data_IF_263530018063
#
_entry.id   IF_263530018063
#
_cell.length_a   1.000
_cell.length_b   1.000
_cell.length_c   1.000
_cell.angle_alpha   90.00
_cell.angle_beta   90.00
_cell.angle_gamma   90.00
#
_symmetry.space_group_name_H-M   'P 1'
#
loop_
_entity.id
_entity.type
_entity.pdbx_description
1 polymer ?
#
# COMPACT_ATOMS: atom_id res chain seq x y z
N UNK A 1 -13.60 -3.63 -11.15
CA UNK A 1 -12.35 -3.63 -10.71
C UNK A 1 -12.56 -4.11 -9.17
N UNK A 2 -12.14 -5.29 -8.59
CA UNK A 2 -12.93 -5.84 -7.17
C UNK A 2 -11.71 -4.61 -6.37
N UNK A 3 -12.33 -4.04 -5.20
CA UNK A 3 -11.69 -3.62 -4.05
C UNK A 3 -12.57 -4.93 -2.81
N UNK A 4 -11.31 -5.86 -2.24
CA UNK A 4 -11.59 -7.07 -1.14
C UNK A 4 -11.06 -6.71 -0.25
N UNK A 5 -11.63 -6.50 1.02
CA UNK A 5 -11.36 -6.64 2.03
C UNK A 5 -11.73 -7.49 3.01
N UNK A 6 -10.72 -8.20 4.01
CA UNK A 6 -11.04 -8.90 4.80
C UNK A 6 -9.67 -8.84 6.50
N UNK A 7 -10.17 -9.42 7.53
CA UNK A 7 -9.99 -9.53 8.39
C UNK A 7 -9.42 -10.58 8.99
N UNK A 8 -8.30 -10.35 10.00
CA UNK A 8 -7.17 -10.74 10.51
C UNK A 8 -7.63 -10.44 12.30
N UNK A 9 -7.70 -11.10 13.18
CA UNK A 9 -7.52 -11.34 14.75
C UNK A 9 -9.00 -10.63 14.99
N UNK A 10 -9.95 -11.07 14.11
CA UNK A 10 -11.82 -11.24 14.64
C UNK A 10 -12.39 -12.17 14.65
N UNK A 11 -12.60 -12.41 16.23
CA UNK A 11 -13.47 -13.71 16.36
C UNK A 11 -14.83 -13.43 16.13
N UNK A 12 -15.60 -14.52 16.46
CA UNK A 12 -17.27 -14.56 15.88
C UNK A 12 -17.78 -13.97 16.85
N UNK A 13 -17.31 -13.19 18.27
CA UNK A 13 -18.07 -12.23 18.81
C UNK A 13 -18.10 -10.74 17.98
N UNK A 14 -17.02 -10.47 17.12
CA UNK A 14 -17.45 -8.95 16.39
C UNK A 14 -18.14 -9.03 15.36
N UNK A 15 -18.04 -10.11 15.05
CA UNK A 15 -19.37 -10.06 14.07
C UNK A 15 -20.67 -10.31 14.32
N UNK A 16 -21.07 -10.81 15.80
CA UNK A 16 -22.08 -10.42 16.58
C UNK A 16 -22.39 -9.17 17.06
N UNK A 17 -21.58 -8.64 17.27
CA UNK A 17 -21.48 -6.85 17.81
C UNK A 17 -21.47 -6.08 16.93
N UNK A 18 -21.21 -6.26 15.59
CA UNK A 18 -20.57 -5.49 14.10
C UNK A 18 -19.52 -4.61 14.44
N UNK A 19 -18.79 -5.06 15.14
CA UNK A 19 -17.49 -4.16 14.80
C UNK A 19 -16.48 -4.41 14.04
N UNK A 20 -16.85 -5.96 13.44
CA UNK A 20 -15.93 -6.55 12.46
C UNK A 20 -16.34 -5.62 10.83
N UNK A 21 -17.41 -5.15 10.31
CA UNK A 21 -18.21 -4.82 9.72
C UNK A 21 -17.91 -3.39 9.52
N UNK A 22 -18.21 -2.24 10.97
CA UNK A 22 -17.36 -1.04 11.45
C UNK A 22 -16.04 -1.19 10.38
N UNK A 23 -15.16 -1.60 11.08
CA UNK A 23 -13.74 -1.74 10.69
C UNK A 23 -13.69 -1.76 8.94
N UNK A 24 -14.06 -2.98 8.24
CA UNK A 24 -14.31 -2.82 7.11
C UNK A 24 -15.06 -1.70 5.89
N UNK A 25 -15.92 -0.99 6.68
CA UNK A 25 -16.24 0.13 5.89
C UNK A 25 -15.76 1.25 6.03
N UNK A 26 -14.73 1.26 7.04
CA UNK A 26 -14.03 2.08 7.37
C UNK A 26 -12.52 1.94 6.40
N UNK A 27 -12.59 0.95 6.54
CA UNK A 27 -11.31 0.63 5.44
C UNK A 27 -11.52 0.95 3.93
N UNK A 28 -12.98 0.57 3.81
CA UNK A 28 -13.25 1.15 2.08
C UNK A 28 -13.25 2.37 2.18
N UNK A 29 -13.81 3.48 3.23
CA UNK A 29 -14.03 4.66 3.07
C UNK A 29 -12.58 4.88 2.85
N UNK A 30 -11.84 4.82 3.80
CA UNK A 30 -10.36 5.18 3.61
C UNK A 30 -9.53 5.33 2.45
N UNK A 31 -9.84 3.41 1.50
CA UNK A 31 -9.38 3.62 0.62
C UNK A 31 -9.83 4.65 -0.47
N UNK A 32 -11.22 5.02 -0.63
CA UNK A 32 -11.59 6.19 -1.58
C UNK A 32 -11.40 7.57 -0.85
N UNK A 33 -10.83 8.21 -0.11
CA UNK A 33 -10.37 9.10 0.58
C UNK A 33 -9.80 10.19 -0.25
N UNK A 34 -9.06 10.04 -1.15
CA UNK A 34 -7.75 10.30 -1.74
C UNK A 34 -7.76 9.90 -2.78
N UNK A 35 -7.31 11.24 -4.13
CA UNK A 35 -7.43 11.04 -5.43
C UNK A 35 -5.98 10.02 -6.01
N UNK A 36 -6.10 9.65 -6.93
CA UNK A 36 -7.10 9.64 -7.95
C UNK A 36 -8.40 8.45 -7.34
N UNK A 37 -8.11 7.76 -6.09
CA UNK A 37 -9.33 6.32 -5.85
C UNK A 37 -10.57 6.98 -5.76
N UNK A 38 -10.48 8.09 -5.08
CA UNK A 38 -11.85 8.94 -4.74
C UNK A 38 -12.97 9.02 -6.24
N UNK A 39 -12.22 9.48 -7.31
CA UNK A 39 -12.38 9.97 -8.65
C UNK A 39 -12.79 8.88 -9.11
N UNK A 40 -12.24 7.41 -8.89
CA UNK A 40 -12.34 6.45 -9.42
C UNK A 40 -13.05 4.93 -8.77
N UNK A 41 -13.68 5.26 -7.91
CA UNK A 41 -14.56 4.75 -6.88
C UNK A 41 -15.48 4.19 -7.28
N UNK A 42 -16.66 4.95 -8.87
CA UNK A 42 -17.38 4.13 -9.35
C UNK A 42 -17.01 2.82 -10.33
N UNK A 43 -15.73 2.69 -10.76
CA UNK A 43 -14.79 1.22 -11.31
C UNK A 43 -14.98 0.54 -10.31
N UNK A 44 -15.14 0.74 -8.99
CA UNK A 44 -15.22 -0.44 -7.77
C UNK A 44 -16.28 -1.27 -7.40
N UNK A 45 -15.98 -2.69 -7.87
CA UNK A 45 -17.20 -3.25 -6.66
C UNK A 45 -16.48 -3.70 -5.56
N UNK A 46 -17.31 -3.62 -4.34
CA UNK A 46 -16.42 -3.40 -2.88
C UNK A 46 -16.55 -4.79 -2.33
N UNK A 47 -16.29 -5.67 -2.16
CA UNK A 47 -16.42 -6.98 -1.45
C UNK A 47 -15.40 -6.86 0.27
N UNK A 48 -16.47 -7.35 0.79
CA UNK A 48 -16.42 -7.79 2.71
C UNK A 48 -16.06 -8.95 2.34
N UNK A 49 -15.22 -9.93 2.97
CA UNK A 49 -14.85 -11.46 3.01
C UNK A 49 -15.42 -11.57 4.00
N UNK A 50 -16.10 -12.04 4.64
CA UNK A 50 -16.43 -12.75 6.50
C UNK A 50 -15.51 -13.77 6.74
N UNK A 51 -14.34 -13.29 7.56
CA UNK A 51 -13.36 -14.35 7.62
C UNK A 51 -13.38 -14.19 9.28
N UNK A 52 -13.36 -15.54 9.89
CA UNK A 52 -13.15 -15.64 11.53
C UNK A 52 -11.81 -16.09 12.02
N UNK A 53 -11.30 -15.65 12.21
CA UNK A 53 -9.97 -15.70 13.91
C UNK A 53 -10.18 -16.42 14.28
N UNK A 54 -9.22 -17.50 15.04
CA UNK A 54 -9.66 -18.73 16.09
C UNK A 54 -9.27 -17.44 17.44
N UNK A 55 -8.56 -16.49 17.41
CA UNK A 55 -7.91 -15.31 18.73
C UNK A 55 -8.96 -14.26 18.30
N UNK A 56 -9.23 -13.30 19.19
CA UNK A 56 -9.70 -11.93 19.53
C UNK A 56 -8.89 -11.14 18.46
N UNK A 57 -7.06 -11.22 18.30
CA UNK A 57 -6.33 -10.00 18.31
C UNK A 57 -5.10 -11.57 17.61
N UNK A 58 -4.18 -10.71 16.80
CA UNK A 58 -3.41 -11.15 16.53
C UNK A 58 -1.81 -10.85 17.46
N UNK A 59 -1.99 -10.20 18.17
CA UNK A 59 -1.30 -10.48 19.10
C UNK A 59 -0.08 -10.91 19.48
N UNK A 60 1.19 -10.92 19.93
CA UNK A 60 2.26 -11.89 20.32
C UNK A 60 1.66 -13.18 20.82
N UNK A 61 1.77 -14.15 19.96
CA UNK A 61 1.84 -15.46 20.79
C UNK A 61 0.30 -15.86 19.92
N UNK A 62 -0.72 -14.95 19.61
CA UNK A 62 -1.87 -15.49 18.86
C UNK A 62 -1.51 -16.05 17.41
N UNK A 63 -2.13 -17.07 16.69
CA UNK A 63 -1.99 -17.26 15.55
C UNK A 63 -3.02 -16.26 14.52
N UNK A 64 -2.24 -16.06 13.62
CA UNK A 64 -2.49 -15.35 12.55
C UNK A 64 -3.33 -15.95 11.77
N UNK A 65 -4.50 -16.22 11.07
CA UNK A 65 -5.27 -16.15 9.75
C UNK A 65 -4.58 -15.98 8.52
N UNK A 66 -3.37 -14.84 8.45
CA UNK A 66 -3.29 -14.54 7.07
C UNK A 66 -1.47 -14.39 6.81
N UNK A 67 -1.22 -14.42 8.38
CA UNK A 67 0.21 -14.36 8.58
C UNK A 67 1.21 -13.52 7.13
N UNK A 68 1.00 -12.65 7.64
CA UNK A 68 1.68 -11.51 6.37
C UNK A 68 3.78 -11.75 6.72
N UNK A 69 3.65 -12.68 7.38
CA UNK A 69 5.36 -13.32 7.16
C UNK A 69 5.86 -14.01 6.25
N UNK A 70 4.25 -14.72 5.80
CA UNK A 70 4.61 -16.01 4.74
C UNK A 70 4.69 -15.43 3.67
N UNK A 71 5.13 -16.60 2.67
CA UNK A 71 5.42 -16.30 1.20
C UNK A 71 3.75 -16.28 0.51
N UNK A 72 3.05 -17.87 0.81
CA UNK A 72 1.89 -18.04 0.26
C UNK A 72 1.05 -17.13 1.38
N UNK A 73 0.06 -15.91 0.81
CA UNK A 73 -0.99 -15.45 1.24
C UNK A 73 -2.41 -16.10 1.08
N UNK A 74 -3.05 -16.74 1.99
CA UNK A 74 -4.24 -17.39 2.14
C UNK A 74 -5.34 -16.28 1.51
N UNK A 75 -5.05 -14.93 1.40
CA UNK A 75 -5.78 -13.86 1.38
C UNK A 75 -6.33 -14.20 -0.15
N UNK A 76 -5.57 -14.31 -0.53
CA UNK A 76 -5.77 -14.96 -2.69
C UNK A 76 -6.61 -16.40 -2.71
N UNK A 77 -6.49 -17.10 -2.03
CA UNK A 77 -7.69 -18.05 -1.69
C UNK A 77 -9.39 -17.53 -1.24
N UNK A 78 -9.20 -16.62 -0.58
CA UNK A 78 -10.67 -16.11 0.12
C UNK A 78 -10.95 -15.01 -0.99
N UNK A 79 -10.01 -14.21 -1.84
CA UNK A 79 -10.35 -13.15 -2.83
C UNK A 79 -10.98 -14.54 -4.06
N UNK A 80 -10.13 -15.14 -4.29
CA UNK A 80 -10.65 -16.26 -5.44
C UNK A 80 -12.07 -16.91 -5.49
N UNK A 81 -12.72 -16.65 -4.23
CA UNK A 81 -14.06 -17.35 -3.92
C UNK A 81 -14.94 -16.67 -4.11
N UNK A 82 -14.96 -14.94 -4.27
CA UNK A 82 -15.49 -14.20 -5.43
C UNK A 82 -15.73 -14.47 -6.19
N UNK A 83 -17.12 -14.80 -7.04
CA UNK A 83 -16.95 -14.92 -8.57
C UNK A 83 -17.26 -13.84 -9.48
N UNK A 84 -16.09 -14.61 -10.64
CA UNK A 84 -15.93 -13.47 -11.34
C UNK A 84 -14.85 -12.55 -11.04
N UNK A 85 -14.04 -12.51 -9.95
CA UNK A 85 -13.41 -11.84 -9.55
C UNK A 85 -11.67 -12.09 -10.09
N UNK A 86 -10.72 -11.36 -10.73
CA UNK A 86 -9.37 -11.58 -10.90
C UNK A 86 -8.06 -10.82 -9.52
N UNK A 87 -8.00 -11.71 -9.44
CA UNK A 87 -6.95 -11.28 -7.81
C UNK A 87 -6.06 -10.85 -8.38
N UNK A 88 -5.20 -10.53 -9.38
CA UNK A 88 -4.39 -10.14 -10.04
C UNK A 88 -4.26 -8.39 -10.57
N UNK A 89 -5.96 -8.00 -10.52
CA UNK A 89 -6.10 -7.34 -11.01
C UNK A 89 -6.79 -6.36 -10.23
N UNK A 90 -7.27 -6.77 -8.69
CA UNK A 90 -7.96 -6.08 -7.44
C UNK A 90 -7.27 -5.54 -6.68
N UNK A 91 -7.67 -4.59 -5.90
CA UNK A 91 -7.02 -4.34 -4.94
C UNK A 91 -7.43 -5.20 -3.21
N UNK A 92 -6.30 -5.86 -2.62
CA UNK A 92 -6.44 -6.91 -1.80
C UNK A 92 -5.73 -6.15 -0.69
N UNK A 93 -6.84 -5.64 0.80
CA UNK A 93 -6.59 -5.54 2.00
C UNK A 93 -7.02 -7.25 3.26
N UNK A 94 -5.82 -6.86 4.03
CA UNK A 94 -6.20 -7.29 5.19
C UNK A 94 -6.04 -6.63 6.63
N UNK A 95 -7.30 -6.37 6.88
CA UNK A 95 -6.93 -5.25 8.01
C UNK A 95 -7.20 -6.28 9.68
N UNK A 96 -5.64 -6.02 10.43
CA UNK A 96 -5.21 -7.02 11.12
C UNK A 96 -5.74 -6.29 12.56
N UNK A 97 -6.65 -6.92 13.05
CA UNK A 97 -6.63 -6.72 15.32
C UNK A 97 -5.53 -7.10 15.52
N UNK A 98 -4.29 -6.29 15.76
CA UNK A 98 -3.80 -6.43 16.99
C UNK A 98 -3.92 -6.33 18.28
N UNK A 99 -4.68 -5.96 18.57
CA UNK A 99 -5.02 -5.52 19.81
C UNK A 99 -4.26 -5.05 20.92
N UNK A 100 -2.63 -4.35 20.52
CA UNK A 100 -2.13 -4.29 21.74
C UNK A 100 -0.73 -3.44 20.76
N UNK A 101 0.46 -3.32 21.60
CA UNK A 101 1.31 -2.72 20.84
C UNK A 101 2.32 -3.40 19.92
N UNK A 102 2.23 -3.13 18.60
CA UNK A 102 2.76 -3.45 17.17
C UNK A 102 4.51 -3.82 17.33
N UNK A 103 5.18 -5.10 17.28
CA UNK A 103 6.85 -5.39 17.18
C UNK A 103 6.78 -5.03 15.57
N UNK A 104 7.39 -3.71 15.14
CA UNK A 104 7.19 -3.73 13.73
C UNK A 104 6.70 -2.95 12.94
N UNK A 105 6.73 -2.97 11.69
CA UNK A 105 6.26 -2.11 10.85
C UNK A 105 4.29 -2.38 11.03
N UNK A 106 3.57 -0.75 11.21
CA UNK A 106 2.19 -0.88 11.63
C UNK A 106 1.12 -1.75 10.37
N UNK A 107 1.98 -1.74 9.02
CA UNK A 107 1.31 -1.99 7.39
C UNK A 107 2.57 -2.85 6.63
N UNK A 108 2.51 -3.07 5.82
CA UNK A 108 2.92 -4.00 5.02
C UNK A 108 2.27 -4.20 3.64
N UNK A 109 2.89 -4.32 2.64
CA UNK A 109 2.26 -4.14 1.20
C UNK A 109 3.54 -5.95 0.80
N UNK A 110 3.06 -6.53 0.40
CA UNK A 110 3.83 -8.25 -0.87
C UNK A 110 2.71 -8.06 -2.00
N UNK A 111 3.91 -7.87 -3.11
CA UNK A 111 3.73 -8.02 -4.35
C UNK A 111 4.56 -9.01 -4.75
N UNK A 112 3.43 -9.85 -5.93
CA UNK A 112 4.12 -10.85 -6.06
C UNK A 112 4.13 -10.78 -7.77
N UNK A 113 4.98 -11.48 -8.79
CA UNK A 113 5.34 -11.55 -9.88
C UNK A 113 4.30 -11.98 -10.73
N UNK A 114 2.68 -12.27 -10.67
CA UNK A 114 2.07 -12.13 -11.35
C UNK A 114 0.89 -11.27 -11.44
N UNK A 115 1.54 -10.09 -10.87
CA UNK A 115 1.23 -8.40 -10.31
C UNK A 115 -0.01 -8.44 -9.39
N UNK A 116 -0.41 -9.42 -8.71
CA UNK A 116 -0.77 -9.39 -7.08
C UNK A 116 -0.54 -9.01 -6.57
N UNK A 117 -1.16 -8.44 -5.50
CA UNK A 117 -0.79 -8.11 -4.20
C UNK A 117 -1.61 -7.84 -3.35
N UNK A 118 -1.03 -7.94 -1.89
CA UNK A 118 -1.79 -8.19 -0.72
C UNK A 118 -1.49 -6.68 0.60
N UNK A 119 -2.25 -5.79 0.55
CA UNK A 119 -1.83 -5.12 1.59
C UNK A 119 -1.99 -5.23 3.16
N UNK A 120 -1.66 -5.24 4.35
CA UNK A 120 -1.79 -5.60 5.18
C UNK A 120 -1.69 -4.44 6.21
N UNK A 121 -3.00 -4.16 7.30
CA UNK A 121 -3.08 -2.34 7.54
C UNK A 121 -3.37 -2.70 8.98
N UNK A 122 -2.63 -3.03 10.45
CA UNK A 122 -2.92 -3.44 11.60
C UNK A 122 -4.00 -2.35 11.99
N UNK A 123 -4.80 -2.45 13.07
CA UNK A 123 -5.69 -1.86 13.58
C UNK A 123 -5.59 -1.88 15.46
N UNK A 124 -6.17 -0.90 15.99
CA UNK A 124 -5.87 -0.70 17.53
C UNK A 124 -4.91 0.12 17.77
N UNK A 125 -4.66 0.94 17.26
CA UNK A 125 -3.63 2.08 17.53
C UNK A 125 -4.20 2.97 18.06
N UNK A 126 -4.83 3.79 16.50
CA UNK A 126 -5.14 5.04 16.32
C UNK A 126 -6.20 5.04 14.93
N UNK A 127 -6.98 5.91 15.16
CA UNK A 127 -7.99 5.87 14.18
C UNK A 127 -7.52 6.61 12.80
N UNK A 128 -6.79 7.88 13.05
CA UNK A 128 -6.17 8.43 11.89
C UNK A 128 -5.34 7.23 11.01
N UNK A 129 -4.32 6.21 11.61
CA UNK A 129 -3.29 5.37 11.06
C UNK A 129 -4.15 4.68 10.30
N UNK A 130 -5.63 3.67 10.50
CA UNK A 130 -6.03 2.76 8.79
C UNK A 130 -6.21 3.47 8.19
N UNK A 131 -6.59 4.76 8.04
CA UNK A 131 -6.88 5.92 6.69
C UNK A 131 -5.44 5.60 5.64
N UNK A 132 -4.44 6.11 6.83
CA UNK A 132 -2.94 6.43 6.13
C UNK A 132 -2.56 5.11 5.50
N UNK A 133 -2.62 3.56 6.26
CA UNK A 133 -2.41 2.67 6.18
C UNK A 133 -2.44 2.04 5.03
N UNK A 134 -4.11 2.16 5.12
CA UNK A 134 -5.01 1.61 3.60
C UNK A 134 -4.53 2.30 2.26
N UNK A 135 -4.65 3.64 2.83
CA UNK A 135 -3.83 4.49 1.50
C UNK A 135 -1.88 4.24 0.77
N UNK A 136 -1.49 4.08 2.11
CA UNK A 136 -0.15 3.52 1.62
C UNK A 136 -0.11 2.07 1.10
N UNK A 137 -0.51 1.15 1.95
CA UNK A 137 -0.46 -0.32 1.73
C UNK A 137 -1.27 -0.76 0.61
N UNK A 138 -2.81 -0.21 0.40
CA UNK A 138 -3.49 -1.06 -0.28
C UNK A 138 -3.96 -0.48 -1.55
N UNK A 139 -3.82 1.35 -1.52
CA UNK A 139 -3.77 1.88 -2.54
C UNK A 139 -2.17 2.03 -3.90
N UNK A 140 -1.22 2.34 -2.63
CA UNK A 140 -0.10 3.04 -2.70
C UNK A 140 0.72 1.54 -3.80
N UNK A 141 1.18 0.85 -2.30
CA UNK A 141 1.62 -0.38 -2.91
C UNK A 141 1.26 -1.21 -4.03
N UNK A 142 -0.12 -1.47 -2.96
CA UNK A 142 -1.11 -2.50 -3.77
C UNK A 142 -1.17 -2.79 -5.08
N UNK A 143 -2.28 -1.02 -5.42
CA UNK A 143 -3.05 -1.28 -6.73
C UNK A 143 -2.47 -0.59 -7.52
N UNK A 144 -1.68 0.17 -6.74
CA UNK A 144 -1.28 1.95 -7.76
C UNK A 144 0.90 0.93 -7.87
N UNK A 145 1.30 0.00 -7.05
CA UNK A 145 2.27 -0.48 -7.42
C UNK A 145 3.62 0.14 -7.43
N UNK A 146 3.24 1.39 -6.53
CA UNK A 146 4.37 2.56 -6.01
C UNK A 146 5.11 2.18 -5.04
N UNK A 147 6.34 2.42 -4.95
CA UNK A 147 7.29 2.09 -3.91
C UNK A 147 7.45 3.05 -3.24
N UNK A 148 8.21 2.72 -2.41
CA UNK A 148 8.53 3.68 -0.67
C UNK A 148 8.98 5.24 -0.94
N UNK A 149 8.65 6.35 -0.93
CA UNK A 149 9.11 7.92 -1.13
C UNK A 149 10.00 8.34 0.44
N UNK A 150 10.30 7.37 0.90
CA UNK A 150 11.42 7.54 2.25
C UNK A 150 12.34 6.61 2.54
N UNK A 151 13.11 7.47 3.38
CA UNK A 151 14.84 6.27 4.02
C UNK A 151 14.68 5.49 4.73
N UNK A 152 14.56 4.27 4.79
CA UNK A 152 14.77 2.93 5.88
C UNK A 152 16.30 3.63 6.36
N UNK A 153 17.34 3.38 5.50
CA UNK A 153 18.78 3.27 5.90
C UNK A 153 19.31 4.27 5.80
N UNK A 154 19.84 4.56 6.77
CA UNK A 154 20.16 6.42 6.79
C UNK A 154 21.77 6.19 6.21
N UNK A 155 22.16 7.07 5.20
CA UNK A 155 23.55 6.72 5.15
C UNK A 155 23.74 5.81 4.05
N UNK A 156 22.91 4.63 3.76
CA UNK A 156 22.65 3.74 2.51
C UNK A 156 22.31 4.08 1.22
N UNK A 157 23.75 4.07 0.46
CA UNK A 157 23.76 4.06 -1.09
C UNK A 157 23.08 2.83 -1.65
N UNK A 158 21.90 3.09 -2.68
CA UNK A 158 21.86 1.65 -3.77
C UNK A 158 23.03 1.19 -4.22
N UNK A 159 23.21 -0.35 -4.05
CA UNK A 159 24.20 -0.80 -4.85
C UNK A 159 23.70 -1.51 -5.83
N UNK A 160 24.60 -1.54 -6.84
CA UNK A 160 24.02 -2.32 -8.64
C UNK A 160 22.76 -3.42 -8.81
N UNK A 161 22.85 -4.47 -7.54
CA UNK A 161 21.59 -5.52 -7.54
C UNK A 161 20.45 -4.58 -6.89
N UNK A 162 20.55 -3.65 -5.93
CA UNK A 162 19.14 -2.75 -5.68
C UNK A 162 18.59 -2.36 -7.18
N UNK A 163 19.39 -1.47 -8.33
CA UNK A 163 19.47 -0.61 -9.15
C UNK A 163 18.59 -1.83 -10.32
N UNK A 164 19.42 -2.63 -10.67
CA UNK A 164 18.87 -3.62 -11.15
C UNK A 164 17.75 -4.71 -10.57
N UNK A 165 16.97 -4.39 -9.37
CA UNK A 165 15.76 -4.47 -8.88
C UNK A 165 14.65 -3.35 -9.15
N UNK A 166 15.55 -2.26 -9.19
CA UNK A 166 14.31 -1.13 -9.53
C UNK A 166 14.03 -1.16 -11.79
N UNK A 167 15.19 -1.50 -11.84
CA UNK A 167 14.89 -1.41 -13.55
C UNK A 167 14.29 -2.59 -13.69
N UNK A 168 14.15 -3.84 -13.01
CA UNK A 168 13.15 -4.64 -13.37
C UNK A 168 11.64 -4.52 -12.90
N UNK A 169 11.58 -4.06 -11.68
CA UNK A 169 10.25 -3.52 -11.69
C UNK A 169 9.55 -2.67 -12.78
N UNK A 170 10.25 -1.21 -13.41
CA UNK A 170 10.03 -0.70 -14.10
C UNK A 170 9.74 -1.09 -15.58
N UNK A 171 10.23 -2.00 -15.78
CA UNK A 171 10.38 -2.99 -16.65
C UNK A 171 8.66 -3.70 -16.98
N UNK A 172 8.15 -4.03 -15.79
CA UNK A 172 6.67 -4.50 -15.36
C UNK A 172 5.82 -3.45 -14.91
N UNK A 173 6.49 -1.88 -15.49
CA UNK A 173 5.52 -1.02 -15.28
C UNK A 173 5.21 -0.32 -13.84
N UNK A 174 5.79 -1.14 -12.83
CA UNK A 174 6.24 -1.12 -11.18
C UNK A 174 6.83 0.31 -10.89
N UNK A 175 6.79 0.87 -9.73
CA UNK A 175 8.02 1.56 -9.08
C UNK A 175 7.79 3.07 -9.89
N UNK A 176 7.15 3.25 -10.68
CA UNK A 176 7.21 4.78 -11.88
C UNK A 176 7.54 5.66 -10.84
N UNK A 177 7.10 5.91 -9.91
CA UNK A 177 6.87 6.85 -8.37
C UNK A 177 8.52 7.23 -8.07
N UNK A 178 9.66 6.23 -8.27
CA UNK A 178 11.09 6.55 -7.87
C UNK A 178 12.12 6.19 -9.31
N UNK A 179 13.07 6.52 -9.50
CA UNK A 179 13.80 6.17 -10.42
C UNK A 179 15.12 6.46 -9.54
N UNK A 180 16.63 6.12 -10.47
CA UNK A 180 17.69 5.68 -10.06
C UNK A 180 18.71 7.06 -11.35
N UNK A 181 17.96 7.84 -11.68
CA UNK A 181 18.99 9.09 -12.22
C UNK A 181 17.88 10.46 -11.36
N UNK A 182 19.17 11.24 -11.85
CA UNK A 182 18.74 12.89 -11.54
C UNK A 182 18.64 13.18 -12.26
N UNK A 183 18.77 13.45 -13.80
CA UNK A 183 18.99 14.08 -14.75
C UNK A 183 16.97 14.35 -15.22
N UNK A 184 16.84 15.63 -14.77
CA UNK A 184 15.46 16.09 -15.43
C UNK A 184 14.82 15.76 -16.72
N UNK A 185 15.83 15.40 -17.84
CA UNK A 185 15.11 14.94 -18.89
C UNK A 185 15.13 13.36 -19.10
N UNK A 186 15.33 12.59 -18.04
CA UNK A 186 15.70 11.12 -18.08
C UNK A 186 14.50 10.56 -17.16
N UNK A 187 14.26 11.42 -16.40
CA UNK A 187 14.07 10.49 -15.43
C UNK A 187 12.38 10.14 -15.38
N UNK A 188 11.78 8.97 -14.89
CA UNK A 188 10.49 8.78 -15.39
C UNK A 188 9.32 9.98 -15.01
N UNK A 189 9.30 10.77 -14.19
CA UNK A 189 8.30 11.66 -14.25
C UNK A 189 8.91 13.03 -15.03
N UNK A 190 9.96 13.13 -16.45
CA UNK A 190 10.48 14.47 -16.85
C UNK A 190 9.54 15.38 -17.47
N UNK A 191 8.01 14.61 -18.20
CA UNK A 191 6.82 15.41 -18.69
C UNK A 191 6.29 16.50 -17.68
N UNK A 192 6.48 15.88 -16.32
CA UNK A 192 5.66 16.35 -15.29
C UNK A 192 6.43 17.75 -14.83
N UNK A 193 8.16 17.43 -14.83
CA UNK A 193 8.72 18.64 -14.78
C UNK A 193 8.79 19.50 -15.91
N UNK A 194 8.72 18.92 -16.64
CA UNK A 194 8.72 20.01 -17.93
C UNK A 194 7.12 20.63 -18.41
N UNK A 195 6.63 20.37 -17.87
CA UNK A 195 5.00 21.29 -17.58
C UNK A 195 4.82 22.23 -16.70
N UNK A 196 4.54 23.44 -16.97
CA UNK A 196 4.34 24.52 -16.00
C UNK A 196 3.13 24.59 -15.16
N UNK A 197 2.06 23.65 -15.37
CA UNK A 197 1.00 23.38 -14.41
C UNK A 197 1.51 22.50 -13.08
N UNK A 198 2.48 22.19 -13.62
CA UNK A 198 3.42 21.25 -11.53
C UNK A 198 4.73 22.23 -11.50
N UNK A 199 5.06 23.20 -11.85
CA UNK A 199 6.28 23.91 -11.76
C UNK A 199 5.79 24.60 -10.10
N UNK A 200 7.42 23.80 -9.22
CA UNK A 200 7.39 23.94 -7.90
C UNK A 200 6.70 23.04 -6.92
N UNK A 201 5.77 21.98 -7.49
CA UNK A 201 5.57 20.84 -7.06
C UNK A 201 5.84 19.49 -7.44
N UNK A 202 6.55 19.51 -8.51
CA UNK A 202 7.23 18.17 -8.89
C UNK A 202 8.47 18.55 -8.96
N UNK A 203 9.46 17.52 -8.75
CA UNK A 203 10.80 18.17 -8.87
C UNK A 203 11.74 16.85 -9.20
N UNK A 204 12.64 16.69 -8.25
CA UNK A 204 13.70 15.20 -8.10
C UNK A 204 14.34 15.43 -6.77
N UNK A 205 14.17 14.42 -6.21
CA UNK A 205 14.33 14.83 -4.65
C UNK A 205 15.11 13.30 -4.10
N UNK A 206 16.36 13.45 -3.87
CA UNK A 206 17.40 12.02 -3.64
C UNK A 206 16.77 11.33 -2.04
N UNK A 207 16.80 10.17 -1.99
CA UNK A 207 16.25 9.26 -0.60
C UNK A 207 14.88 8.82 -1.19
N UNK A 208 14.80 7.64 -1.64
CA UNK A 208 13.65 6.90 -2.00
C UNK A 208 13.73 5.10 -2.05
N UNK A 209 13.04 4.19 -1.73
CA UNK A 209 13.43 2.88 -1.72
C UNK A 209 13.73 2.44 -0.91
N UNK A 210 14.04 3.64 0.04
CA UNK A 210 14.58 3.02 1.62
C UNK A 210 15.73 3.41 1.44
N UNK A 211 16.74 4.46 0.25
CA UNK A 211 17.78 4.45 0.31
C UNK A 211 17.94 6.02 0.72
N UNK A 212 18.94 6.05 1.36
CA UNK A 212 19.81 7.86 1.61
C UNK A 212 19.93 8.30 -0.05
N UNK A 213 20.45 7.48 -0.91
CA UNK A 213 21.47 7.91 -1.93
C UNK A 213 21.10 7.29 -3.02
N UNK A 214 21.13 7.84 -4.59
CA UNK A 214 21.09 7.48 -5.63
C UNK A 214 19.70 6.87 -5.91
N UNK A 215 18.65 6.77 -5.30
CA UNK A 215 17.47 6.66 -5.28
C UNK A 215 16.59 8.05 -5.30
N UNK A 216 15.68 8.52 -6.25
CA UNK A 216 15.01 9.74 -6.11
C UNK A 216 13.20 10.01 -6.19
N UNK A 217 13.13 10.55 -5.51
CA UNK A 217 11.41 11.03 -5.87
C UNK A 217 10.96 11.87 -6.48
N UNK A 218 9.62 12.34 -7.08
CA UNK A 218 9.08 12.97 -7.66
C UNK A 218 9.00 14.24 -6.95
N UNK A 219 8.88 14.43 -5.60
CA UNK A 219 7.82 15.55 -4.06
C UNK A 219 8.65 15.17 -3.09
N UNK A 220 8.80 15.95 -1.93
CA UNK A 220 9.78 15.94 -1.04
C UNK A 220 8.90 15.02 0.14
N UNK A 221 7.54 15.29 -0.04
CA UNK A 221 6.65 14.63 0.69
C UNK A 221 5.29 13.79 0.05
N UNK A 222 4.96 13.34 -0.14
CA UNK A 222 3.37 12.38 -0.45
C UNK A 222 3.04 11.28 1.00
N UNK A 223 1.87 10.20 -0.34
CA UNK A 223 1.39 9.31 1.54
C UNK A 223 2.32 8.21 0.99
N UNK A 224 3.18 7.62 -0.26
CA UNK A 224 4.30 7.13 -0.11
C UNK A 224 5.80 7.52 0.44
N UNK A 225 5.83 8.68 1.34
CA UNK A 225 6.64 8.97 1.65
C UNK A 225 6.13 9.19 3.69
N UNK A 226 6.83 8.95 4.94
CA UNK A 226 7.16 8.46 6.29
C UNK A 226 6.04 9.51 6.89
N UNK A 227 5.53 10.45 6.01
CA UNK A 227 4.29 11.96 6.41
C UNK A 227 3.19 11.22 6.31
N UNK A 228 2.36 11.11 6.72
CA UNK A 228 0.89 11.08 6.63
C UNK A 228 0.13 12.44 6.56
N UNK A 229 0.93 12.99 6.07
CA UNK A 229 -0.05 14.52 6.40
C UNK A 229 -0.88 15.07 4.73
N UNK A 230 -1.26 16.17 5.27
CA UNK A 230 -2.26 16.82 3.96
C UNK A 230 -1.92 16.57 2.56
N UNK A 231 -0.66 15.45 2.15
CA UNK A 231 -0.07 15.39 0.76
C UNK A 231 -0.89 15.05 -0.34
N UNK A 232 -1.72 13.79 0.05
CA UNK A 232 -1.97 13.07 -0.75
C UNK A 232 -1.09 12.32 -1.72
N UNK A 233 -1.54 11.88 -2.73
CA UNK A 233 -0.33 11.01 -3.70
C UNK A 233 0.46 12.33 -4.61
N UNK A 234 1.31 12.08 -5.04
CA UNK A 234 1.78 13.16 -5.74
C UNK A 234 1.54 12.88 -7.19
N UNK A 235 1.51 14.18 -8.37
CA UNK A 235 0.91 13.92 -9.20
C UNK A 235 1.77 13.04 -10.60
N UNK A 236 2.91 12.47 -10.02
CA UNK A 236 3.52 11.42 -10.83
C UNK A 236 2.41 9.81 -10.29
N UNK A 237 2.44 9.70 -9.07
CA UNK A 237 1.87 8.60 -8.78
C UNK A 237 0.29 8.90 -9.10
N UNK A 238 -0.36 10.03 -9.55
CA UNK A 238 -1.54 9.21 -9.61
C UNK A 238 -2.10 9.29 -11.24
N UNK A 239 -0.85 9.29 -12.15
CA UNK A 239 -1.10 8.51 -13.50
C UNK A 239 -0.61 7.54 -14.03
#
# INVERSE_FOLDING_TARGET
>A
IGLVLMGDGYADFHHRDGSYERVMRAAAEAFFSAEPYASLRPYFDVHFVRTVSANETIAEGNASLFDRRKEDSKAFEYARRIPELDPTRAAIGVIENFGGEIDGAAGMCRQYEDNSSVGYCATGFWEPELEFLVLHEVCGHGFGKLDEEYIIRQGYRIDAEGIAVIERRHAQGWWENVDVTDDPASVLWADFIANPLYAGTVGIYEGAGGCAYGVYRPTESSFMGNSGGDLGFNAPSRY
#
